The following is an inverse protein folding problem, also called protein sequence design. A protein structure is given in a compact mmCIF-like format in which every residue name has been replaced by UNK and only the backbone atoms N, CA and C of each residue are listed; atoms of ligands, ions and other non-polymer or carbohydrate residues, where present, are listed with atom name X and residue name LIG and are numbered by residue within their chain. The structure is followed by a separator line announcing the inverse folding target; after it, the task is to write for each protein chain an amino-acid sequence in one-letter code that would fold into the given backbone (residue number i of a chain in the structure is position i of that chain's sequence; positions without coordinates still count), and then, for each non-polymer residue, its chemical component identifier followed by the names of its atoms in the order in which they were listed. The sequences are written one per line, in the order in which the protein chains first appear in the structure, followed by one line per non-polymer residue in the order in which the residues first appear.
data_IF_438227907707
#
_entry.id   IF_438227907707
#
_cell.length_a   1.000
_cell.length_b   1.000
_cell.length_c   1.000
_cell.angle_alpha   90.00
_cell.angle_beta   90.00
_cell.angle_gamma   90.00
#
_symmetry.space_group_name_H-M   'P 1'
#
loop_
_entity.id
_entity.type
_entity.pdbx_description
1 polymer ?
#
# COMPACT_ATOMS: atom_id res chain seq x y z
N UNK A 1 32.82 3.75 -6.67
CA UNK A 1 32.02 2.90 -5.46
C UNK A 1 32.48 4.03 -4.27
N UNK A 2 31.13 4.68 -3.65
CA UNK A 2 31.69 5.46 -2.52
C UNK A 2 30.57 4.88 -1.11
N UNK A 3 30.91 4.37 -0.44
CA UNK A 3 30.16 3.21 0.50
C UNK A 3 29.51 4.90 1.60
N UNK A 4 28.65 5.54 1.63
CA UNK A 4 27.91 6.39 2.26
C UNK A 4 27.89 5.82 3.89
N UNK A 5 28.71 5.86 4.68
CA UNK A 5 28.85 4.96 6.42
C UNK A 5 27.52 5.66 6.77
N UNK A 6 26.50 4.25 7.40
CA UNK A 6 25.57 4.32 7.93
C UNK A 6 26.11 4.78 9.28
N UNK A 7 25.79 6.30 9.66
CA UNK A 7 26.20 6.75 10.86
C UNK A 7 24.61 6.57 11.00
N UNK A 8 24.69 5.89 12.09
CA UNK A 8 23.48 5.46 13.20
C UNK A 8 21.81 6.17 13.04
N UNK A 9 21.28 6.00 12.63
CA UNK A 9 20.14 7.02 12.30
C UNK A 9 18.95 6.30 13.17
N UNK A 10 19.13 5.94 14.57
CA UNK A 10 18.69 5.73 15.78
C UNK A 10 17.23 6.42 15.93
N UNK A 11 16.59 7.43 15.40
CA UNK A 11 15.37 7.73 16.16
C UNK A 11 15.07 6.86 16.99
N UNK A 12 15.32 7.09 18.85
CA UNK A 12 14.98 6.61 19.64
C UNK A 12 13.13 6.83 19.62
N UNK A 13 12.35 5.57 19.28
CA UNK A 13 11.39 5.51 19.85
C UNK A 13 11.20 5.11 20.69
N UNK A 14 10.05 6.54 21.00
CA UNK A 14 9.90 5.75 22.63
C UNK A 14 9.02 4.50 22.67
N UNK A 15 9.45 3.72 23.73
CA UNK A 15 8.77 2.13 24.40
C UNK A 15 7.58 2.48 23.64
N UNK A 16 6.95 3.55 24.77
CA UNK A 16 5.80 3.91 24.75
C UNK A 16 4.55 4.08 23.36
N UNK A 17 5.50 4.48 22.14
CA UNK A 17 4.57 4.13 20.58
C UNK A 17 4.67 2.99 20.57
N UNK A 18 5.38 2.15 20.71
CA UNK A 18 5.46 0.53 20.29
C UNK A 18 4.20 0.06 20.84
N UNK A 19 4.29 0.42 22.27
CA UNK A 19 3.12 0.01 23.10
C UNK A 19 2.04 0.14 22.59
N UNK A 20 1.70 1.52 22.21
CA UNK A 20 0.74 1.88 22.14
C UNK A 20 0.20 1.12 20.32
N UNK A 21 1.05 0.80 19.22
CA UNK A 21 0.79 0.00 18.53
C UNK A 21 0.36 -1.18 18.83
N UNK A 22 0.64 -2.19 19.46
CA UNK A 22 0.84 -3.28 20.03
C UNK A 22 -0.51 -3.12 20.41
N UNK A 23 -1.03 -2.25 21.16
CA UNK A 23 -2.32 -2.37 22.08
C UNK A 23 -3.21 -1.66 21.58
N UNK A 24 -3.16 -1.48 19.35
CA UNK A 24 -3.97 -0.71 18.94
C UNK A 24 -5.34 -2.21 18.94
N UNK A 25 -6.57 -1.55 19.31
CA UNK A 25 -7.63 -2.36 19.21
C UNK A 25 -8.26 -2.36 17.66
N UNK A 26 -8.21 -1.35 16.89
CA UNK A 26 -8.80 -1.39 15.53
C UNK A 26 -7.79 -1.90 14.54
N UNK A 27 -8.47 -3.03 13.51
CA UNK A 27 -7.47 -3.83 13.21
C UNK A 27 -6.70 -2.79 11.83
N UNK A 28 -5.06 -3.32 12.02
CA UNK A 28 -4.17 -2.52 10.85
C UNK A 28 -4.42 -4.00 9.52
N UNK A 29 -4.76 -3.39 8.68
CA UNK A 29 -4.51 -4.77 7.24
C UNK A 29 -3.91 -4.19 6.26
N UNK A 30 -2.90 -5.30 6.00
CA UNK A 30 -2.16 -4.97 4.87
C UNK A 30 -2.55 -5.31 3.65
N UNK A 31 -2.72 -5.05 2.88
CA UNK A 31 -3.10 -4.82 1.39
C UNK A 31 -2.26 -5.06 0.34
N UNK A 32 -2.52 -6.46 -0.11
CA UNK A 32 -0.97 -7.13 -1.02
C UNK A 32 -1.95 -7.40 -2.30
N UNK A 33 -0.63 -7.52 -2.95
CA UNK A 33 -1.26 -8.00 -4.64
C UNK A 33 -0.23 -7.57 -5.58
N UNK A 34 -0.70 -8.12 -6.61
CA UNK A 34 0.70 -7.58 -7.68
C UNK A 34 0.64 -5.91 -8.61
N UNK A 35 1.42 -5.76 -8.90
CA UNK A 35 1.25 -4.51 -9.77
C UNK A 35 -0.32 -4.40 -10.64
N UNK A 36 -0.56 -3.81 -11.16
CA UNK A 36 -1.84 -3.45 -11.29
C UNK A 36 -3.45 -4.04 -11.10
N UNK A 37 -3.12 -4.64 -9.63
CA UNK A 37 -3.71 -5.46 -8.91
C UNK A 37 -5.26 -4.58 -8.20
N UNK A 38 -4.94 -2.96 -8.53
CA UNK A 38 -6.46 -2.55 -8.06
C UNK A 38 -6.66 -2.48 -6.41
N UNK A 39 -5.13 -2.43 -5.87
CA UNK A 39 -4.34 -1.61 -3.99
C UNK A 39 -4.80 -0.41 -4.23
N UNK A 40 -4.47 0.45 -4.74
CA UNK A 40 -4.35 1.90 -4.30
C UNK A 40 -5.91 2.11 -4.65
N UNK A 41 -6.84 1.95 -5.53
CA UNK A 41 -8.51 1.86 -6.15
C UNK A 41 -8.97 1.58 -4.53
N UNK A 42 -8.92 0.38 -4.05
CA UNK A 42 -9.54 0.16 -3.09
C UNK A 42 -9.04 0.74 -1.74
N UNK A 43 -7.72 0.72 -1.33
CA UNK A 43 -7.91 1.60 -0.19
C UNK A 43 -8.24 3.06 -0.08
N UNK A 44 -8.31 3.60 -0.98
CA UNK A 44 -8.82 5.19 -1.95
C UNK A 44 -10.38 4.70 -1.19
N UNK A 45 -10.88 3.96 -2.09
CA UNK A 45 -12.52 4.73 -1.83
C UNK A 45 -12.66 3.69 -0.19
N UNK A 46 -11.88 2.35 0.42
CA UNK A 46 -12.09 2.75 1.83
C UNK A 46 -12.11 3.98 2.79
N UNK A 47 -11.15 4.39 2.16
CA UNK A 47 -10.75 6.01 2.76
C UNK A 47 -12.00 6.84 2.81
N UNK A 48 -12.36 7.05 1.73
CA UNK A 48 -13.50 8.24 1.17
C UNK A 48 -15.18 7.29 2.18
N UNK A 49 -15.24 6.11 1.94
CA UNK A 49 -16.82 5.60 2.17
C UNK A 49 -16.46 5.84 3.86
N UNK A 50 -15.34 4.65 4.79
CA UNK A 50 -15.16 4.79 6.26
C UNK A 50 -14.48 5.60 6.67
N UNK A 51 -13.42 6.41 6.09
CA UNK A 51 -12.79 7.58 6.82
C UNK A 51 -11.12 6.79 7.29
N UNK A 52 -10.95 5.77 6.48
CA UNK A 52 -9.79 4.80 7.21
C UNK A 52 -8.51 5.93 7.63
N UNK A 53 -7.23 5.14 8.44
CA UNK A 53 -6.06 5.63 8.04
C UNK A 53 -5.52 4.90 7.03
N UNK A 54 -4.54 5.59 5.85
CA UNK A 54 -4.62 4.88 5.07
C UNK A 54 -2.83 5.09 4.62
N UNK A 55 -1.94 4.13 4.86
CA UNK A 55 -0.20 4.22 4.34
C UNK A 55 0.14 3.62 3.02
N UNK A 56 0.65 4.50 1.91
CA UNK A 56 1.58 3.84 0.97
C UNK A 56 3.05 3.78 0.90
N UNK A 57 3.19 2.93 1.22
CA UNK A 57 5.02 2.67 1.83
C UNK A 57 5.70 3.19 0.09
N UNK A 58 5.09 2.90 -0.49
CA UNK A 58 5.41 3.66 -2.32
C UNK A 58 5.63 5.08 -2.44
N UNK A 59 4.62 5.55 -1.45
CA UNK A 59 4.77 6.63 -1.52
C UNK A 59 5.20 7.60 -0.55
N UNK A 60 5.09 7.01 1.12
CA UNK A 60 5.99 7.48 1.66
C UNK A 60 7.53 7.19 1.69
N UNK A 61 7.97 6.47 0.72
CA UNK A 61 9.59 6.20 0.34
C UNK A 61 9.33 7.94 -0.58
N UNK A 62 9.05 7.95 -1.73
CA UNK A 62 9.14 9.43 -2.39
C UNK A 62 8.82 10.57 -1.27
N UNK A 63 7.99 10.27 -0.93
CA UNK A 63 8.13 11.75 0.08
C UNK A 63 9.15 11.56 0.99
N UNK A 64 9.68 11.31 2.20
CA UNK A 64 10.90 10.96 2.34
C UNK A 64 12.05 11.46 1.96
N UNK A 65 12.04 10.92 0.18
CA UNK A 65 13.31 11.02 -0.38
C UNK A 65 13.52 12.46 -1.02
N UNK A 66 12.38 13.20 -1.21
CA UNK A 66 12.40 14.63 -1.20
C UNK A 66 12.54 15.63 0.38
N UNK A 67 12.51 14.88 1.40
CA UNK A 67 13.06 16.20 2.50
C UNK A 67 14.61 15.87 2.31
N UNK A 68 15.36 17.10 2.79
CA UNK A 68 16.36 17.59 2.80
C UNK A 68 17.32 16.79 3.98
N UNK A 69 16.79 15.38 4.50
CA UNK A 69 17.29 14.99 5.59
C UNK A 69 18.28 14.00 5.24
N UNK A 70 19.12 13.72 5.97
CA UNK A 70 20.29 12.28 5.81
C UNK A 70 19.23 11.19 5.50
N UNK A 71 18.50 10.87 5.83
CA UNK A 71 17.55 9.90 5.98
C UNK A 71 16.99 9.76 4.53
N UNK A 72 16.19 11.04 4.07
CA UNK A 72 16.19 11.50 2.70
C UNK A 72 16.60 10.64 1.57
N UNK A 73 18.28 12.31 1.69
CA UNK A 73 19.51 11.61 0.78
C UNK A 73 19.36 10.05 0.75
N UNK A 74 19.74 9.63 1.86
CA UNK A 74 20.22 8.11 1.68
C UNK A 74 18.76 6.97 0.19
N UNK A 75 17.49 7.44 0.80
CA UNK A 75 16.52 6.83 0.50
C UNK A 75 16.45 6.98 -1.31
N UNK A 76 16.86 8.45 -1.07
CA UNK A 76 16.27 9.01 -2.73
C UNK A 76 17.64 8.54 -3.83
N UNK A 77 19.20 8.06 -2.67
CA UNK A 77 20.00 7.11 -3.72
C UNK A 77 19.66 5.68 -3.67
N UNK A 78 18.73 5.29 -3.34
CA UNK A 78 18.26 3.82 -4.07
C UNK A 78 17.30 4.16 -5.24
N UNK A 79 15.85 5.32 -4.56
CA UNK A 79 14.90 5.06 -5.50
C UNK A 79 15.31 5.93 -7.17
N UNK A 80 16.17 6.56 -6.89
CA UNK A 80 16.55 7.59 -8.21
C UNK A 80 17.33 6.69 -9.37
N UNK A 81 18.35 5.62 -8.62
CA UNK A 81 18.87 4.68 -9.68
C UNK A 81 18.14 3.91 -10.51
N UNK A 82 18.43 4.02 -11.90
CA UNK A 82 17.96 3.30 -13.42
C UNK A 82 18.79 2.18 -13.51
N UNK A 83 18.27 1.10 -13.44
CA UNK A 83 16.95 0.58 -12.63
C UNK A 83 16.84 0.86 -10.98
N UNK A 84 15.78 1.39 -10.96
CA UNK A 84 15.13 1.60 -9.66
C UNK A 84 15.89 0.44 -8.27
N UNK A 85 16.96 0.62 -7.07
CA UNK A 85 17.16 -0.10 -6.36
C UNK A 85 15.89 -0.57 -5.25
N UNK A 86 16.30 -1.30 -4.68
CA UNK A 86 15.40 -1.87 -3.27
C UNK A 86 16.01 -0.84 -2.12
N UNK A 87 15.38 -0.04 -1.69
CA UNK A 87 15.41 0.53 -0.36
C UNK A 87 15.45 -0.58 0.82
N UNK A 88 16.76 -0.06 1.60
CA UNK A 88 17.16 -1.46 2.58
C UNK A 88 15.77 -1.38 3.30
N UNK A 89 15.56 -2.62 4.11
CA UNK A 89 14.79 -2.62 4.54
C UNK A 89 14.39 -2.26 6.48
N UNK A 90 15.48 -2.08 6.78
CA UNK A 90 15.09 -1.35 7.79
C UNK A 90 14.76 0.66 7.52
N UNK A 91 15.62 1.49 6.40
CA UNK A 91 15.26 2.27 6.48
C UNK A 91 13.39 2.64 5.80
N UNK A 92 12.87 1.30 5.40
CA UNK A 92 11.34 1.00 5.42
C UNK A 92 10.53 1.06 6.31
N UNK A 93 11.52 0.28 7.09
CA UNK A 93 10.19 0.29 8.87
C UNK A 93 10.58 1.38 9.11
N UNK A 94 11.50 1.91 9.34
CA UNK A 94 11.49 3.38 9.95
C UNK A 94 10.76 4.59 9.41
N UNK A 95 10.31 4.74 8.44
CA UNK A 95 9.54 5.35 7.62
C UNK A 95 8.11 4.99 7.65
N UNK A 96 8.04 3.81 8.09
CA UNK A 96 7.01 3.07 8.22
C UNK A 96 6.15 3.33 9.37
N UNK A 97 7.14 2.95 10.37
CA UNK A 97 7.10 3.24 12.23
C UNK A 97 6.42 4.72 12.56
N UNK A 98 7.03 5.54 11.89
CA UNK A 98 6.82 7.06 12.26
C UNK A 98 5.75 7.66 11.47
N UNK A 99 5.11 6.94 10.40
CA UNK A 99 3.85 7.35 9.74
C UNK A 99 2.83 6.61 10.71
N UNK A 100 3.20 5.20 11.32
CA UNK A 100 1.88 4.52 11.65
C UNK A 100 1.75 4.92 13.09
N UNK A 101 2.90 5.49 13.87
CA UNK A 101 2.59 6.26 15.24
C UNK A 101 1.28 7.65 15.03
N UNK A 102 1.64 7.76 14.21
CA UNK A 102 0.78 9.21 13.85
C UNK A 102 -0.92 8.69 13.23
N UNK A 103 -0.79 8.10 12.62
CA UNK A 103 -2.65 7.54 11.73
C UNK A 103 -2.76 6.55 13.14
N UNK A 104 -2.57 5.71 13.83
CA UNK A 104 -2.82 5.14 14.94
C UNK A 104 -3.09 6.07 15.91
N UNK A 105 -2.46 7.09 16.26
CA UNK A 105 -3.19 7.99 17.38
C UNK A 105 -4.79 8.79 16.94
N UNK A 106 -4.89 8.47 15.40
CA UNK A 106 -6.07 8.92 15.02
C UNK A 106 -7.45 8.24 15.23
N UNK A 107 -7.21 6.55 15.72
CA UNK A 107 -8.40 5.48 16.48
C UNK A 107 -9.16 5.10 15.21
N UNK A 108 -8.40 4.89 13.89
CA UNK A 108 -9.47 4.49 12.83
C UNK A 108 -8.57 3.46 12.12
N UNK A 109 -9.42 2.48 11.90
CA UNK A 109 -8.33 1.15 11.05
C UNK A 109 -7.77 1.84 10.06
N UNK A 110 -6.44 0.97 10.00
CA UNK A 110 -5.31 1.07 9.33
C UNK A 110 -5.02 0.25 8.22
N UNK A 111 -4.99 1.02 6.63
CA UNK A 111 -4.54 0.69 5.74
C UNK A 111 -3.20 0.57 5.56
N UNK A 112 -2.49 -0.66 5.21
CA UNK A 112 -0.72 -0.53 4.92
C UNK A 112 -0.69 -1.08 3.16
N UNK A 113 -0.52 -0.25 2.27
CA UNK A 113 -0.43 -0.74 0.79
C UNK A 113 0.97 -1.22 0.64
N UNK A 114 1.82 -1.86 0.24
CA UNK A 114 2.66 -2.15 -0.31
C UNK A 114 3.99 -2.54 0.59
N UNK A 115 3.69 -3.13 1.47
CA UNK A 115 4.67 -3.55 2.59
C UNK A 115 3.59 -5.17 3.23
N UNK A 116 4.34 -6.24 3.74
CA UNK A 116 5.60 -6.42 3.29
C UNK A 116 6.00 -6.51 1.91
N UNK A 117 7.28 -6.50 1.24
CA UNK A 117 7.73 -6.87 0.02
C UNK A 117 8.41 -8.04 -0.15
N UNK A 118 8.71 -8.75 0.79
CA UNK A 118 9.61 -9.62 1.26
C UNK A 118 9.69 -10.42 2.54
N UNK A 119 10.24 -11.53 3.18
CA UNK A 119 10.49 -12.33 4.01
C UNK A 119 11.03 -11.41 5.33
N UNK A 120 12.23 -10.78 4.69
CA UNK A 120 12.39 -9.63 5.74
C UNK A 120 12.25 -8.79 6.30
N UNK A 121 11.56 -8.00 5.55
CA UNK A 121 10.31 -6.60 5.66
C UNK A 121 8.68 -7.17 6.89
N UNK A 122 8.43 -8.95 6.48
CA UNK A 122 7.48 -9.31 6.95
C UNK A 122 8.09 -9.48 8.62
N UNK A 123 9.48 -10.39 8.48
CA UNK A 123 9.87 -11.02 9.94
C UNK A 123 10.39 -9.19 10.68
N UNK A 124 10.44 -8.67 10.55
CA UNK A 124 10.87 -7.27 10.96
C UNK A 124 10.21 -6.63 11.84
N UNK A 125 9.15 -6.43 10.55
CA UNK A 125 7.62 -5.83 11.28
C UNK A 125 6.87 -6.55 12.53
N UNK A 126 7.39 -7.40 12.55
CA UNK A 126 6.48 -8.47 13.46
C UNK A 126 7.66 -8.58 14.53
N UNK A 127 8.81 -8.70 14.39
CA UNK A 127 9.65 -8.28 15.84
C UNK A 127 9.92 -6.97 16.49
N UNK A 128 9.49 -5.83 15.65
CA UNK A 128 9.65 -4.81 16.37
C UNK A 128 9.08 -3.86 16.26
N UNK A 129 7.70 -4.33 15.81
CA UNK A 129 6.75 -3.59 15.30
C UNK A 129 5.11 -4.21 16.21
N UNK A 130 4.71 -5.22 15.58
CA UNK A 130 3.58 -6.09 15.84
C UNK A 130 3.22 -7.47 15.62
N UNK A 131 2.36 -8.38 15.30
CA UNK A 131 1.67 -9.12 14.42
C UNK A 131 1.25 -8.72 13.51
N UNK A 132 1.50 -9.52 12.29
CA UNK A 132 0.41 -8.93 10.72
C UNK A 132 -0.62 -10.13 11.42
N UNK A 133 -1.65 -9.45 11.53
CA UNK A 133 -2.77 -10.01 12.14
C UNK A 133 -4.12 -10.10 10.55
N UNK A 134 -3.90 -9.11 9.62
CA UNK A 134 -5.17 -8.85 8.66
C UNK A 134 -4.15 -8.61 7.70
N UNK A 135 -4.52 -9.68 6.76
CA UNK A 135 -3.99 -9.15 5.30
C UNK A 135 -5.04 -9.62 4.21
N UNK A 136 -5.00 -8.60 3.45
CA UNK A 136 -6.14 -8.18 2.37
C UNK A 136 -5.49 -8.66 1.01
N UNK A 137 -5.10 -10.01 0.38
CA UNK A 137 -4.87 -10.27 -0.68
C UNK A 137 -5.31 -10.12 -2.10
N UNK A 138 -5.23 -9.25 -3.26
CA UNK A 138 -5.91 -9.03 -4.06
C UNK A 138 -5.36 -9.68 -5.45
N UNK A 139 -5.37 -11.14 -5.43
CA UNK A 139 -5.26 -12.01 -6.31
C UNK A 139 -6.01 -11.78 -7.95
N UNK A 140 -4.93 -11.26 -8.81
CA UNK A 140 -5.37 -10.92 -10.04
C UNK A 140 -4.32 -11.37 -11.10
N UNK A 141 -4.80 -12.46 -12.27
CA UNK A 141 -4.39 -12.89 -13.22
C UNK A 141 -2.93 -11.74 -13.77
N UNK A 142 -2.29 -12.29 -14.31
CA UNK A 142 -1.44 -11.91 -15.70
C UNK A 142 -2.09 -10.75 -16.52
N UNK A 143 -2.79 -11.80 -16.92
CA UNK A 143 -3.93 -10.45 -18.11
C UNK A 143 -4.25 -9.46 -17.47
N UNK A 144 -4.89 -9.81 -16.60
CA UNK A 144 -5.93 -8.52 -16.06
C UNK A 144 -4.78 -7.42 -15.45
N UNK A 145 -4.06 -8.01 -14.61
CA UNK A 145 -2.97 -6.79 -14.31
C UNK A 145 -2.07 -6.09 -15.75
N UNK A 146 -1.41 -6.94 -17.19
CA UNK A 146 -1.09 -6.30 -17.77
C UNK A 146 -1.86 -5.36 -18.54
N UNK A 147 -3.24 -5.96 -18.77
CA UNK A 147 -4.39 -4.47 -19.43
C UNK A 147 -4.27 -3.79 -18.70
N UNK A 148 -4.61 -3.59 -17.03
CA UNK A 148 -4.65 -2.43 -16.44
C UNK A 148 -3.74 -1.48 -16.64
N UNK A 149 -2.41 -1.77 -16.20
CA UNK A 149 -1.41 -1.40 -16.24
C UNK A 149 -1.12 -0.46 -17.71
N UNK A 150 -1.20 -1.20 -18.96
CA UNK A 150 -1.10 -0.56 -20.00
C UNK A 150 -2.26 0.73 -20.24
N UNK A 151 -3.69 0.56 -19.80
CA UNK A 151 -4.41 1.08 -19.88
C UNK A 151 -4.26 2.85 -19.03
N UNK A 152 -3.90 2.18 -17.49
CA UNK A 152 -2.93 3.30 -16.74
C UNK A 152 -2.01 4.13 -17.67
N UNK A 153 -0.83 3.72 -18.06
CA UNK A 153 0.25 4.08 -19.23
C UNK A 153 -0.27 4.92 -20.07
N UNK A 154 -1.20 4.54 -20.70
CA UNK A 154 -1.85 5.33 -21.93
C UNK A 154 -2.56 6.66 -21.17
N UNK A 155 -3.07 6.73 -19.99
CA UNK A 155 -4.11 7.71 -19.81
C UNK A 155 -3.40 8.79 -18.52
N UNK A 156 -1.72 8.23 -17.77
CA UNK A 156 -1.21 9.03 -17.25
C UNK A 156 0.34 8.79 -17.19
N UNK A 157 0.81 8.63 -18.59
CA UNK A 157 2.35 8.42 -18.85
C UNK A 157 2.91 8.15 -17.96
N UNK A 158 2.77 7.10 -16.90
CA UNK A 158 3.71 6.35 -15.98
C UNK A 158 4.97 6.00 -16.56
N UNK A 159 5.78 6.31 -16.20
CA UNK A 159 7.14 5.56 -16.68
C UNK A 159 7.03 4.04 -16.13
N UNK A 160 6.60 3.61 -15.03
CA UNK A 160 7.04 2.68 -14.47
C UNK A 160 6.18 1.44 -14.88
N UNK A 161 4.62 1.90 -15.76
CA UNK A 161 4.02 1.22 -16.87
C UNK A 161 4.40 0.56 -18.07
N UNK A 162 5.46 1.22 -18.50
CA UNK A 162 6.13 0.19 -19.38
C UNK A 162 6.42 -1.22 -19.48
N UNK A 163 6.32 -1.95 -21.08
CA UNK A 163 6.08 -3.64 -20.65
C UNK A 163 7.08 -3.96 -19.84
N UNK A 164 8.48 -3.54 -19.82
CA UNK A 164 9.76 -3.59 -19.41
C UNK A 164 9.75 -4.00 -18.04
N UNK A 165 9.20 -2.90 -17.38
CA UNK A 165 9.50 -2.57 -16.11
C UNK A 165 7.92 -3.47 -15.63
N UNK A 166 6.62 -3.30 -16.17
CA UNK A 166 5.84 -4.11 -15.39
C UNK A 166 6.17 -5.63 -15.57
N UNK A 167 7.20 -5.91 -16.38
CA UNK A 167 7.39 -7.48 -16.45
C UNK A 167 8.37 -7.92 -14.93
N UNK A 168 9.41 -6.91 -14.97
CA UNK A 168 9.89 -6.75 -14.11
C UNK A 168 9.46 -6.83 -12.40
N UNK A 169 8.24 -5.88 -12.57
CA UNK A 169 7.61 -5.78 -11.54
C UNK A 169 7.12 -7.05 -10.68
N UNK A 170 6.41 -7.67 -11.86
CA UNK A 170 5.60 -9.14 -11.75
C UNK A 170 6.79 -9.97 -11.53
N UNK A 171 7.48 -10.42 -11.20
CA UNK A 171 8.70 -11.45 -11.25
C UNK A 171 9.23 -10.79 -9.72
N UNK A 172 9.49 -9.82 -9.72
CA UNK A 172 9.55 -9.46 -8.24
C UNK A 172 8.50 -9.56 -7.54
N UNK A 173 7.46 -9.89 -8.18
CA UNK A 173 6.22 -10.34 -6.87
C UNK A 173 5.52 -11.22 -6.39
N UNK A 174 6.18 -12.02 -7.80
CA UNK A 174 6.31 -13.28 -7.50
C UNK A 174 6.91 -14.28 -6.82
N UNK A 175 8.40 -13.73 -7.29
CA UNK A 175 9.48 -13.94 -6.40
C UNK A 175 9.70 -13.56 -4.53
N UNK A 176 9.34 -12.37 -4.56
CA UNK A 176 9.35 -11.66 -3.20
C UNK A 176 8.12 -12.01 -2.40
N UNK A 177 7.20 -11.50 -3.05
CA UNK A 177 5.59 -11.26 -2.17
C UNK A 177 5.32 -12.88 -2.33
N UNK A 178 5.01 -12.82 -2.92
CA UNK A 178 4.10 -14.25 -3.08
C UNK A 178 4.31 -15.27 -1.97
N UNK A 179 5.78 -15.45 -1.96
CA UNK A 179 5.97 -16.55 -0.53
C UNK A 179 5.82 -16.12 0.52
N UNK A 180 5.81 -14.93 1.03
CA UNK A 180 4.99 -13.80 2.24
C UNK A 180 3.56 -14.04 2.47
N UNK A 181 2.68 -14.02 1.48
CA UNK A 181 1.18 -14.38 0.96
C UNK A 181 1.29 -15.32 1.80
N UNK A 182 2.16 -16.81 1.14
CA UNK A 182 1.70 -18.42 1.43
C UNK A 182 1.86 -18.82 2.59
N UNK A 183 2.77 -18.13 3.38
CA UNK A 183 3.14 -18.18 4.69
C UNK A 183 2.46 -17.19 5.75
N UNK A 184 1.50 -16.47 5.29
CA UNK A 184 0.87 -15.71 5.94
C UNK A 184 -0.58 -16.67 6.05
N UNK A 185 -0.65 -17.12 4.80
CA UNK A 185 -2.08 -17.99 4.45
C UNK A 185 -2.11 -19.07 5.04
N UNK A 186 -0.92 -20.19 5.78
CA UNK A 186 -0.94 -21.06 6.46
C UNK A 186 -1.46 -20.85 8.07
N UNK A 187 -1.07 -19.37 8.36
CA UNK A 187 -1.78 -19.08 9.86
C UNK A 187 -2.68 -18.09 9.74
N UNK A 188 -3.94 -18.19 8.57
CA UNK A 188 -4.80 -18.30 8.46
C UNK A 188 -5.24 -16.30 8.53
N UNK A 189 -4.31 -15.93 8.29
CA UNK A 189 -4.24 -14.57 8.31
C UNK A 189 -4.60 -13.73 7.17
N UNK A 190 -4.37 -14.32 5.71
CA UNK A 190 -5.10 -13.92 4.69
C UNK A 190 -6.34 -14.12 4.45
N UNK A 191 -7.12 -13.35 4.15
CA UNK A 191 -8.43 -12.93 3.09
C UNK A 191 -8.25 -12.89 1.48
N UNK A 192 -7.98 -13.49 0.62
CA UNK A 192 -7.86 -13.42 -0.63
C UNK A 192 -9.39 -12.88 -1.20
N UNK A 193 -8.94 -12.36 -2.05
CA UNK A 193 -10.46 -12.03 -2.97
C UNK A 193 -9.97 -11.49 -4.83
N UNK A 194 -10.94 -12.66 -5.54
CA UNK A 194 -10.24 -12.50 -6.96
C UNK A 194 -10.25 -11.15 -7.80
N UNK A 195 -9.02 -10.57 -8.19
CA UNK A 195 -9.06 -9.48 -8.49
C UNK A 195 -9.20 -9.36 -9.47
N UNK A 196 -9.41 -10.40 -10.56
CA UNK A 196 -10.17 -9.97 -11.75
C UNK A 196 -11.04 -9.60 -12.47
N UNK A 197 -11.94 -9.18 -11.24
CA UNK A 197 -13.47 -9.00 -11.20
C UNK A 197 -13.66 -7.46 -11.40
N UNK A 198 -14.99 -7.12 -11.86
CA UNK A 198 -15.30 -5.46 -11.87
C UNK A 198 -14.35 -4.99 -10.21
N UNK A 199 -14.43 -3.66 -10.22
CA UNK A 199 -14.03 -2.88 -9.00
C UNK A 199 -15.29 -3.29 -8.09
N UNK A 200 -16.29 -2.64 -8.50
CA UNK A 200 -17.93 -2.66 -7.51
C UNK A 200 -17.73 -4.58 -7.06
N UNK A 201 -17.29 -5.39 -7.38
CA UNK A 201 -17.46 -6.60 -6.75
C UNK A 201 -16.10 -7.07 -5.98
N UNK A 202 -14.96 -7.06 -6.65
CA UNK A 202 -13.48 -6.35 -5.54
C UNK A 202 -14.33 -6.16 -3.81
N UNK A 203 -14.67 -4.41 -4.28
CA UNK A 203 -14.90 -3.87 -3.13
C UNK A 203 -15.74 -4.00 -2.59
N UNK A 204 -17.01 -5.40 -2.51
CA UNK A 204 -17.87 -5.85 -1.95
C UNK A 204 -17.24 -6.92 -1.25
N UNK A 205 -16.42 -7.55 -1.83
CA UNK A 205 -15.89 -8.81 -1.16
C UNK A 205 -14.64 -8.48 0.01
N UNK A 206 -14.08 -6.83 -0.01
CA UNK A 206 -13.40 -6.42 0.19
C UNK A 206 -13.74 -6.11 1.67
N UNK A 207 -15.38 -5.18 1.24
CA UNK A 207 -15.98 -4.67 2.38
C UNK A 207 -16.79 -5.71 3.59
N UNK A 208 -16.64 -7.01 3.00
CA UNK A 208 -17.80 -7.76 3.77
C UNK A 208 -16.65 -8.98 4.54
N UNK A 209 -15.28 -8.61 4.22
CA UNK A 209 -14.17 -8.76 5.08
C UNK A 209 -13.79 -8.06 6.14
N UNK A 210 -13.46 -6.49 5.54
CA UNK A 210 -13.45 -5.66 6.72
C UNK A 210 -14.57 -5.22 7.37
N UNK A 211 -16.01 -5.29 7.33
CA UNK A 211 -17.14 -6.04 8.43
C UNK A 211 -16.94 -6.77 9.50
N UNK A 212 -16.29 -8.10 8.94
CA UNK A 212 -15.98 -8.81 9.70
C UNK A 212 -14.86 -8.61 10.82
N UNK A 213 -13.47 -8.37 10.39
CA UNK A 213 -12.61 -7.80 11.03
C UNK A 213 -13.24 -6.47 11.85
N UNK A 214 -13.51 -5.36 12.30
CA UNK A 214 -14.04 -4.35 12.74
C UNK A 214 -15.63 -5.05 13.51
N UNK A 215 -16.24 -5.48 13.17
CA UNK A 215 -17.21 -5.75 14.03
C UNK A 215 -17.70 -7.12 14.83
N UNK A 216 -16.85 -8.46 14.70
CA UNK A 216 -16.89 -9.40 15.23
C UNK A 216 -16.41 -9.76 16.63
N UNK A 217 -16.57 -8.65 17.48
CA UNK A 217 -15.89 -9.05 19.02
C UNK A 217 -15.81 -7.95 19.44
N UNK A 218 -16.49 -6.69 19.66
CA UNK A 218 -16.94 -5.57 20.46
C UNK A 218 -16.77 -3.52 19.79
N UNK A 219 -15.93 -3.87 18.96
CA UNK A 219 -16.00 -2.53 18.30
C UNK A 219 -16.93 -2.10 16.92
N UNK A 220 -17.60 -0.64 17.19
CA UNK A 220 -18.79 -0.75 16.10
C UNK A 220 -17.59 0.75 15.29
N UNK A 221 -17.39 0.16 14.23
CA UNK A 221 -16.83 1.50 13.23
C UNK A 221 -17.71 1.42 11.93
N UNK A 222 -18.80 2.73 12.38
CA UNK A 222 -19.52 3.67 11.24
C UNK A 222 -18.99 3.83 9.94
N UNK A 223 -19.54 4.09 8.49
CA UNK A 223 -19.05 4.53 7.90
C UNK A 223 -18.74 6.39 8.27
N UNK A 224 -18.10 7.33 7.39
CA UNK A 224 -18.58 8.71 8.19
C UNK A 224 -20.13 9.30 7.34
N UNK A 225 -20.47 9.97 8.37
CA UNK A 225 -22.20 10.00 7.98
C UNK A 225 -23.68 9.05 7.80
N UNK A 226 -22.75 8.09 8.60
CA UNK A 226 -24.28 6.62 7.82
C UNK A 226 -24.91 6.97 9.02
N UNK A 227 -26.02 7.27 9.23
CA UNK A 227 -27.15 6.91 10.00
C UNK A 227 -27.04 5.43 9.46
N UNK A 228 -27.79 5.08 10.63
CA UNK A 228 -27.93 3.18 10.85
C UNK A 228 -28.63 2.79 9.64
N UNK A 229 -28.42 2.59 8.46
CA UNK A 229 -29.37 2.21 7.08
C UNK A 229 -29.17 0.89 7.44
N UNK A 230 -29.33 -0.06 7.87
CA UNK A 230 -29.19 -1.64 7.78
C UNK A 230 -29.43 -2.45 6.18
N UNK A 231 -28.76 -2.22 5.40
CA UNK A 231 -29.42 -2.83 4.29
C UNK A 231 -27.65 -3.37 3.77
N UNK A 232 -27.85 -4.63 3.57
CA UNK A 232 -26.46 -5.89 2.71
C UNK A 232 -26.37 -5.44 1.41
N UNK A 233 -27.43 -4.98 0.83
CA UNK A 233 -27.53 -4.79 -1.03
C UNK A 233 -27.83 -3.54 -1.85
N UNK A 234 -26.75 -2.60 -1.03
CA UNK A 234 -26.29 -1.15 -1.44
C UNK A 234 -25.94 -1.17 -3.51
N UNK A 235 -26.92 -1.01 -4.23
CA UNK A 235 -26.71 -0.83 -5.44
C UNK A 235 -25.99 0.51 -5.33
N UNK A 236 -24.83 0.57 -6.54
CA UNK A 236 -24.23 1.80 -6.48
C UNK A 236 -24.36 2.56 -7.20
N UNK A 237 -25.34 3.87 -6.21
CA UNK A 237 -25.80 5.21 -6.97
C UNK A 237 -24.88 5.99 -7.64
N UNK A 238 -25.78 6.90 -8.76
CA UNK A 238 -24.73 7.87 -9.20
C UNK A 238 -24.04 8.76 -8.51
N UNK A 239 -23.84 8.96 -7.42
CA UNK A 239 -22.74 9.74 -6.55
C UNK A 239 -21.41 8.67 -6.15
N UNK A 240 -21.65 7.46 -5.96
CA UNK A 240 -20.86 6.63 -5.94
C UNK A 240 -19.70 6.27 -7.23
N UNK A 241 -20.50 6.17 -8.29
CA UNK A 241 -20.17 6.16 -9.86
C UNK A 241 -19.23 7.32 -9.89
N UNK A 242 -19.60 8.65 -9.39
CA UNK A 242 -18.89 9.74 -9.27
C UNK A 242 -17.60 9.82 -9.04
N UNK A 243 -17.53 9.00 -7.47
CA UNK A 243 -16.36 9.26 -6.32
C UNK A 243 -15.34 8.11 -6.93
N UNK A 244 -15.98 7.21 -7.82
CA UNK A 244 -14.87 6.20 -8.64
C UNK A 244 -14.12 6.70 -9.58
N UNK A 245 -14.85 7.68 -10.59
CA UNK A 245 -14.25 8.10 -11.96
C UNK A 245 -13.71 9.58 -11.11
N UNK A 246 -13.65 10.29 -9.65
CA UNK A 246 -12.74 11.15 -9.30
C UNK A 246 -11.56 10.62 -8.45
N UNK A 247 -11.84 9.40 -7.72
CA UNK A 247 -10.98 8.96 -7.82
C UNK A 247 -9.56 8.40 -8.21
N UNK A 248 -9.73 7.98 -9.44
CA UNK A 248 -8.92 7.80 -10.41
C UNK A 248 -7.59 9.28 -11.17
N UNK A 249 -8.96 10.27 -11.13
CA UNK A 249 -8.57 11.67 -11.31
C UNK A 249 -7.65 11.94 -9.97
N UNK A 250 -7.80 12.13 -8.82
CA UNK A 250 -7.42 12.57 -8.03
C UNK A 250 -6.01 12.05 -7.14
N UNK A 251 -5.98 10.40 -7.67
CA UNK A 251 -4.99 9.30 -7.78
C UNK A 251 -3.87 10.21 -8.03
N UNK A 252 -3.84 11.05 -9.32
CA UNK A 252 -2.99 11.55 -10.04
C UNK A 252 -2.46 13.17 -9.55
N UNK A 253 -3.59 13.64 -8.81
CA UNK A 253 -3.12 15.31 -8.31
C UNK A 253 -3.03 14.68 -6.70
N UNK A 254 -2.83 14.06 -6.27
CA UNK A 254 -2.34 13.41 -4.45
C UNK A 254 -1.07 12.61 -5.14
N UNK A 255 -0.52 12.07 -5.87
CA UNK A 255 0.87 11.29 -6.20
C UNK A 255 1.14 11.56 -7.58
N UNK A 256 1.77 12.42 -7.90
CA UNK A 256 1.95 13.21 -9.37
C UNK A 256 2.97 11.97 -9.68
N UNK A 257 2.85 11.29 -10.97
CA UNK A 257 4.41 10.90 -11.43
C UNK A 257 4.82 12.17 -10.92
N UNK A 258 6.45 11.82 -10.44
CA UNK A 258 7.45 12.68 -11.02
C UNK A 258 8.09 12.94 -12.18
N UNK A 259 7.68 13.81 -13.14
CA UNK A 259 8.23 13.73 -14.58
C UNK A 259 9.52 13.80 -14.27
N UNK A 260 10.52 12.84 -14.04
CA UNK A 260 12.09 13.07 -13.88
C UNK A 260 12.33 13.44 -15.44
N UNK A 261 12.72 15.08 -15.00
CA UNK A 261 13.60 15.58 -16.10
C UNK A 261 14.73 15.30 -16.09
N UNK A 262 15.30 14.27 -16.09
CA UNK A 262 16.89 13.41 -16.36
C UNK A 262 16.98 13.56 -18.04
N UNK A 263 18.18 13.57 -18.33
CA UNK A 263 18.82 14.25 -19.82
C UNK A 263 18.09 13.22 -20.53
N UNK A 264 17.20 13.28 -21.75
CA UNK A 264 17.16 12.70 -22.64
C UNK A 264 18.27 12.24 -23.26
N UNK A 265 18.66 11.30 -23.19
CA UNK A 265 20.04 10.20 -23.58
C UNK A 265 19.26 9.36 -25.45
N UNK A 266 19.07 10.20 -26.32
CA UNK A 266 18.84 10.02 -27.66
C UNK A 266 19.73 9.09 -27.58
N UNK A 267 19.94 7.81 -27.65
CA UNK A 267 20.63 6.72 -28.24
C UNK A 267 19.88 5.87 -29.41
N UNK A 268 20.37 6.17 -30.37
CA UNK A 268 21.00 5.44 -31.58
C UNK A 268 22.18 4.84 -30.92
N UNK A 269 22.10 3.05 -30.44
CA UNK A 269 23.14 2.28 -30.61
C UNK A 269 22.37 0.82 -31.35
#
# INVERSE_FOLDING_TARGET
MATVPMQNINEHYHLLDLVHIRNFRLPIIFVLGGPGAGKASLCYQFRSHYGISYLSIGTLLRQEANEPTVRGRAIAAYINEMPAKKVPTDLVLQVLKDNLVKVVAANRPVFIQGYPRDFEQAAKYEDEVAPIRHVLFLNTSEETSKRRLLQRNKLAARFEDSSQIIHQRRETFRREVLPVIDNLRITHRVKEINGNNALEVVYNDARMIFGFWTHRGKIQYLPKGAREETDPRLKFGSQEKRILTKAEADIEKHFPSVHYHGPIYDGHY
#
